data_IF_887188867528
#
_entry.id   IF_887188867528
#
_cell.length_a   1.000
_cell.length_b   1.000
_cell.length_c   1.000
_cell.angle_alpha   90.00
_cell.angle_beta   90.00
_cell.angle_gamma   90.00
#
_symmetry.space_group_name_H-M   'P 1'
#
loop_
_entity.id
_entity.type
_entity.pdbx_description
1 polymer ?
#
# COMPACT_ATOMS: atom_id res chain seq x y z
N UNK A 1 4.70 33.92 -14.34
CA UNK A 1 4.56 32.74 -12.97
C UNK A 1 3.91 31.53 -13.87
N UNK A 2 4.65 30.52 -13.65
CA UNK A 2 3.55 29.43 -14.44
C UNK A 2 3.15 28.06 -12.75
N UNK A 3 2.52 27.38 -13.37
CA UNK A 3 2.10 26.60 -12.55
C UNK A 3 1.75 24.96 -13.03
N UNK A 4 2.19 24.02 -12.84
CA UNK A 4 2.05 22.72 -12.46
C UNK A 4 0.63 22.21 -11.68
N UNK A 5 -0.05 20.92 -12.07
CA UNK A 5 -0.64 19.96 -11.53
C UNK A 5 -0.03 18.53 -11.78
N UNK A 6 -0.14 18.08 -10.59
CA UNK A 6 1.07 16.62 -10.90
C UNK A 6 0.41 15.97 -9.63
N UNK A 7 0.84 14.67 -10.26
CA UNK A 7 0.40 13.10 -9.02
C UNK A 7 1.51 13.78 -8.06
N UNK A 8 1.99 13.85 -7.07
CA UNK A 8 2.69 14.08 -5.77
C UNK A 8 3.98 12.66 -5.62
N UNK A 9 3.27 11.85 -6.56
CA UNK A 9 4.32 10.09 -6.35
C UNK A 9 5.64 10.99 -6.84
N UNK A 10 5.98 12.22 -7.85
CA UNK A 10 7.29 12.10 -8.27
C UNK A 10 8.16 12.96 -7.20
N UNK A 11 7.67 13.61 -6.21
CA UNK A 11 8.36 13.96 -4.57
C UNK A 11 8.82 12.96 -3.98
N UNK A 12 8.74 11.53 -4.23
CA UNK A 12 9.10 10.26 -3.61
C UNK A 12 9.72 9.44 -4.48
N UNK A 13 9.51 9.48 -5.81
CA UNK A 13 10.08 8.40 -6.96
C UNK A 13 11.20 8.62 -7.35
N UNK A 14 12.55 7.55 -7.64
CA UNK A 14 13.28 7.82 -8.62
C UNK A 14 12.82 8.50 -9.64
N UNK A 15 11.55 7.93 -10.28
CA UNK A 15 11.18 8.34 -11.34
C UNK A 15 10.66 10.27 -11.52
N UNK A 16 10.68 10.74 -10.49
CA UNK A 16 10.40 12.24 -10.36
C UNK A 16 11.68 13.57 -10.34
N UNK A 17 13.01 12.38 -10.56
CA UNK A 17 14.34 13.03 -9.90
C UNK A 17 14.07 13.71 -11.25
N UNK A 18 14.19 13.40 -12.51
CA UNK A 18 14.45 14.64 -13.80
C UNK A 18 13.64 15.48 -13.65
N UNK A 19 12.48 15.22 -13.09
CA UNK A 19 11.50 16.32 -13.10
C UNK A 19 11.45 17.95 -11.85
N UNK A 20 12.43 17.04 -10.96
CA UNK A 20 13.01 17.87 -10.14
C UNK A 20 14.67 18.75 -10.14
N UNK A 21 15.45 17.94 -10.82
CA UNK A 21 16.84 18.54 -11.31
C UNK A 21 16.45 19.35 -12.88
N UNK A 22 15.32 19.03 -13.64
CA UNK A 22 14.49 20.20 -14.25
C UNK A 22 13.78 21.98 -13.52
N UNK A 23 13.25 21.60 -12.75
CA UNK A 23 12.74 22.58 -11.47
C UNK A 23 14.14 23.31 -11.23
N UNK A 24 14.62 22.29 -10.05
CA UNK A 24 15.98 23.06 -9.92
C UNK A 24 17.33 23.93 -10.43
N UNK A 25 17.54 23.33 -12.12
CA UNK A 25 17.97 24.09 -12.95
C UNK A 25 17.40 25.05 -13.63
N UNK A 26 16.24 25.13 -14.15
CA UNK A 26 15.39 25.71 -14.66
C UNK A 26 14.61 26.83 -14.31
N UNK A 27 14.20 26.94 -13.15
CA UNK A 27 13.37 27.62 -12.75
C UNK A 27 13.61 28.03 -11.22
N UNK A 28 13.05 29.30 -11.10
CA UNK A 28 12.95 29.59 -9.40
C UNK A 28 11.99 29.28 -8.92
N UNK A 29 12.20 28.13 -8.36
CA UNK A 29 10.65 27.15 -7.97
C UNK A 29 10.65 28.26 -6.61
N UNK A 30 8.76 28.13 -6.43
CA UNK A 30 8.38 29.00 -5.18
C UNK A 30 7.84 27.90 -4.16
N UNK A 31 7.17 27.26 -4.77
CA UNK A 31 5.87 26.34 -3.47
C UNK A 31 5.43 25.09 -4.09
N UNK A 32 5.71 24.41 -3.23
CA UNK A 32 5.07 22.55 -4.56
C UNK A 32 3.88 22.32 -2.42
N UNK A 33 2.45 22.60 -3.09
CA UNK A 33 1.23 22.81 -2.37
C UNK A 33 0.89 20.73 -2.51
N UNK A 34 0.78 20.66 -1.30
CA UNK A 34 -0.17 19.73 -1.43
C UNK A 34 -1.24 19.45 -0.92
N UNK A 35 -2.10 19.53 -1.61
CA UNK A 35 -3.81 19.31 -1.38
C UNK A 35 -4.70 18.23 -0.62
N UNK A 36 -5.24 18.58 0.10
CA UNK A 36 -5.87 17.21 0.85
C UNK A 36 -7.04 16.32 0.09
N UNK A 37 -6.80 15.11 -0.30
CA UNK A 37 -8.30 14.34 -0.83
C UNK A 37 -7.78 14.22 -2.29
N UNK A 38 -8.68 13.55 -2.87
CA UNK A 38 -9.12 13.14 -4.35
C UNK A 38 -9.79 14.52 -4.87
N UNK A 39 -9.33 15.29 -5.32
CA UNK A 39 -9.58 16.73 -6.55
C UNK A 39 -10.07 16.71 -7.63
N UNK A 40 -9.40 15.38 -8.48
CA UNK A 40 -10.39 14.79 -9.54
C UNK A 40 -11.29 13.67 -9.51
N UNK A 41 -12.78 13.67 -9.94
CA UNK A 41 -13.74 12.87 -9.86
C UNK A 41 -12.98 11.94 -10.60
N UNK A 42 -13.03 10.38 -10.07
CA UNK A 42 -12.69 9.34 -10.77
C UNK A 42 -11.46 8.90 -10.45
N UNK A 43 -10.39 9.77 -10.51
CA UNK A 43 -9.12 9.47 -10.66
C UNK A 43 -8.82 9.36 -9.15
N UNK A 44 -8.13 8.06 -8.43
CA UNK A 44 -7.18 7.85 -7.37
C UNK A 44 -5.79 8.69 -7.12
N UNK A 45 -5.80 9.59 -7.31
CA UNK A 45 -4.37 10.37 -7.58
C UNK A 45 -4.00 11.22 -6.53
N UNK A 46 -3.31 11.07 -5.83
CA UNK A 46 -2.97 11.88 -4.68
C UNK A 46 -1.85 13.29 -5.69
N UNK A 47 -2.71 14.45 -5.27
CA UNK A 47 -2.00 15.32 -6.34
C UNK A 47 -1.44 16.52 -5.70
N UNK A 48 -0.10 17.16 -6.19
CA UNK A 48 0.11 18.35 -5.85
C UNK A 48 0.16 19.40 -6.66
N UNK A 49 0.02 20.50 -6.47
CA UNK A 49 0.27 22.03 -6.97
C UNK A 49 1.88 22.21 -6.93
N UNK A 50 2.63 22.40 -8.30
CA UNK A 50 4.16 23.16 -8.30
C UNK A 50 4.35 24.50 -8.89
N UNK A 51 4.40 25.71 -8.71
CA UNK A 51 4.69 26.97 -8.95
C UNK A 51 5.65 27.43 -8.75
N UNK A 52 6.07 28.06 -9.50
CA UNK A 52 7.62 28.50 -9.90
C UNK A 52 8.02 29.65 -11.11
N UNK A 53 8.87 30.35 -11.17
CA UNK A 53 9.16 31.41 -11.94
C UNK A 53 9.92 30.62 -13.40
N UNK A 54 9.86 30.77 -14.81
CA UNK A 54 10.95 30.82 -15.45
C UNK A 54 12.08 31.37 -15.16
N UNK A 55 13.53 30.95 -15.54
CA UNK A 55 14.57 31.54 -15.33
C UNK A 55 15.88 30.93 -14.53
N UNK A 56 17.05 31.13 -14.29
CA UNK A 56 18.06 30.55 -13.28
C UNK A 56 17.40 31.01 -11.90
N UNK A 57 17.43 29.84 -11.34
CA UNK A 57 17.73 29.94 -9.98
C UNK A 57 18.28 30.77 -9.41
N UNK A 58 17.95 32.33 -8.14
CA UNK A 58 18.57 32.96 -7.25
C UNK A 58 19.37 31.88 -6.63
N UNK A 59 20.59 32.70 -6.03
CA UNK A 59 21.41 32.32 -4.75
C UNK A 59 20.22 31.77 -3.32
N UNK A 60 19.59 32.89 -3.04
CA UNK A 60 18.83 32.95 -2.04
C UNK A 60 16.97 32.73 -2.20
N UNK A 61 16.92 31.64 -3.32
CA UNK A 61 15.68 31.58 -3.49
C UNK A 61 15.02 30.58 -2.58
N UNK A 62 14.48 30.64 -1.92
CA UNK A 62 13.00 30.15 -1.29
C UNK A 62 12.35 29.30 -1.34
N UNK A 63 11.93 27.67 -1.32
CA UNK A 63 11.23 26.86 -1.52
C UNK A 63 9.99 26.88 -0.49
N UNK A 64 8.91 27.11 -0.56
CA UNK A 64 7.78 26.73 0.26
C UNK A 64 6.99 25.09 0.10
N UNK A 65 6.87 24.12 0.90
CA UNK A 65 6.64 22.84 0.60
C UNK A 65 5.35 23.16 2.01
N UNK A 66 3.98 23.13 1.47
CA UNK A 66 2.92 22.80 2.17
C UNK A 66 1.96 21.92 1.74
N UNK A 67 1.44 21.78 2.97
CA UNK A 67 0.68 20.30 3.02
C UNK A 67 -0.36 20.96 3.60
N UNK A 68 -1.35 20.82 3.20
CA UNK A 68 -2.97 21.07 4.10
C UNK A 68 -3.30 19.68 4.27
N UNK A 69 -4.22 19.87 5.58
CA UNK A 69 -4.76 18.87 6.11
C UNK A 69 -6.21 19.18 5.93
N UNK A 70 -6.67 20.01 5.34
CA UNK A 70 -8.25 20.35 5.32
C UNK A 70 -8.33 21.32 3.84
N UNK A 71 -9.28 21.66 3.45
CA UNK A 71 -9.56 22.79 2.65
C UNK A 71 -9.12 24.26 2.90
N UNK A 72 -8.83 24.55 2.30
CA UNK A 72 -8.23 26.10 2.85
C UNK A 72 -9.28 27.07 1.86
N UNK A 73 -9.50 28.05 2.23
CA UNK A 73 -10.44 29.59 1.36
C UNK A 73 -8.91 30.06 0.57
N UNK A 74 -9.17 30.65 -0.57
CA UNK A 74 -8.05 31.08 -1.18
C UNK A 74 -6.89 32.59 -0.57
N UNK A 75 -7.76 33.28 0.41
CA UNK A 75 -7.51 34.06 1.25
C UNK A 75 -6.01 33.43 2.24
N UNK A 76 -6.55 32.41 2.99
CA UNK A 76 -5.55 31.37 3.82
C UNK A 76 -4.24 30.41 3.14
N UNK A 77 -4.46 30.36 1.70
CA UNK A 77 -3.40 30.05 0.91
C UNK A 77 -2.31 30.67 0.68
N UNK A 78 -3.00 31.96 0.66
CA UNK A 78 -1.86 33.30 0.19
C UNK A 78 -1.34 33.91 1.30
N UNK A 79 -1.79 33.51 2.70
CA UNK A 79 -1.33 33.52 4.32
C UNK A 79 -0.08 32.87 3.96
N UNK A 80 -0.73 31.60 3.95
CA UNK A 80 0.47 30.42 4.12
C UNK A 80 1.51 30.38 3.14
N UNK A 81 1.34 30.89 1.70
CA UNK A 81 2.61 31.29 0.59
C UNK A 81 3.32 32.56 1.10
N UNK A 82 2.99 33.15 2.46
CA UNK A 82 3.52 34.64 2.88
C UNK A 82 4.32 34.10 3.82
N UNK A 83 4.32 32.69 4.61
CA UNK A 83 5.39 31.95 5.29
C UNK A 83 6.88 31.84 5.05
N UNK A 84 7.67 32.52 5.81
CA UNK A 84 9.05 32.10 5.48
C UNK A 84 10.15 31.50 6.20
N UNK A 85 9.17 30.75 7.96
CA UNK A 85 9.53 29.61 8.59
C UNK A 85 8.80 28.51 8.48
N UNK A 86 9.28 27.48 8.98
CA UNK A 86 8.71 26.45 9.40
C UNK A 86 7.44 26.36 10.32
N UNK A 87 6.31 26.14 9.53
CA UNK A 87 5.00 26.46 10.95
C UNK A 87 4.49 24.34 10.13
N UNK A 88 3.81 25.05 11.62
CA UNK A 88 2.78 23.32 11.94
C UNK A 88 1.55 23.54 12.42
N UNK A 89 0.89 24.46 11.99
CA UNK A 89 -0.91 24.01 12.36
C UNK A 89 -1.53 23.21 12.17
N UNK A 90 -3.46 23.01 13.09
CA UNK A 90 -4.06 22.36 13.44
C UNK A 90 -4.39 21.80 11.66
N UNK A 91 -4.36 22.99 10.66
CA UNK A 91 -4.97 23.21 9.15
C UNK A 91 -3.88 22.81 8.30
N UNK A 92 -2.61 23.36 8.48
CA UNK A 92 -1.78 23.40 7.47
C UNK A 92 -0.25 22.66 8.11
N UNK A 93 0.41 22.14 6.93
CA UNK A 93 2.03 22.32 7.42
C UNK A 93 2.90 22.81 6.07
N UNK A 94 3.71 23.74 6.47
CA UNK A 94 5.21 24.57 5.79
C UNK A 94 6.18 24.27 6.21
N UNK A 95 6.97 24.02 5.29
CA UNK A 95 8.55 23.83 5.96
C UNK A 95 9.03 24.64 4.36
N UNK A 96 9.74 25.52 4.56
CA UNK A 96 10.58 26.84 3.94
C UNK A 96 11.98 26.31 4.17
N UNK A 97 12.48 25.91 2.78
CA UNK A 97 14.11 25.29 2.29
C UNK A 97 15.06 26.61 1.54
N UNK A 98 15.83 26.74 1.81
CA UNK A 98 16.86 27.31 0.31
C UNK A 98 16.56 25.86 -0.84
N UNK A 99 16.32 26.60 -2.16
CA UNK A 99 16.51 25.65 -3.57
C UNK A 99 18.24 24.86 -3.34
N UNK A 100 19.01 25.84 -3.22
CA UNK A 100 20.36 25.30 -3.45
C UNK A 100 20.93 24.46 -2.48
N UNK A 101 19.92 23.85 -1.59
CA UNK A 101 19.97 22.89 -0.50
C UNK A 101 19.29 21.53 -0.94
N UNK A 102 18.59 21.77 -1.87
CA UNK A 102 17.61 20.27 -2.29
C UNK A 102 18.29 19.60 -3.13
N UNK A 103 18.24 18.59 -3.16
CA UNK A 103 18.85 17.54 -3.85
C UNK A 103 17.64 16.81 -4.70
N UNK A 104 17.83 16.19 -6.01
CA UNK A 104 16.79 16.33 -7.43
C UNK A 104 16.63 14.34 -7.05
N UNK A 105 17.89 14.10 -6.33
CA UNK A 105 17.37 12.11 -5.99
C UNK A 105 17.03 12.05 -4.49
N UNK A 106 16.74 13.26 -3.95
CA UNK A 106 16.15 12.89 -2.51
C UNK A 106 14.78 13.24 -2.39
N UNK A 107 14.12 12.59 -1.32
CA UNK A 107 12.75 11.81 -1.11
C UNK A 107 12.15 13.37 -0.29
N UNK A 108 11.53 14.64 -1.39
CA UNK A 108 11.49 15.80 -1.19
C UNK A 108 9.51 15.62 0.02
N UNK A 109 9.20 14.44 -0.66
CA UNK A 109 7.73 14.20 0.26
C UNK A 109 7.88 14.39 1.29
N UNK A 110 9.47 13.65 1.87
CA UNK A 110 9.25 13.89 3.36
C UNK A 110 9.35 15.43 4.22
N UNK A 111 9.17 16.55 3.55
CA UNK A 111 8.98 17.97 4.16
C UNK A 111 7.80 17.95 4.30
N UNK A 112 6.67 17.11 3.40
CA UNK A 112 5.17 17.18 3.61
C UNK A 112 4.65 16.53 4.64
N UNK A 113 5.71 15.49 4.96
CA UNK A 113 5.12 14.29 6.32
C UNK A 113 4.76 14.79 7.35
N UNK A 114 3.78 14.81 7.91
CA UNK A 114 3.42 15.05 9.61
C UNK A 114 3.52 13.96 10.29
N UNK A 115 5.43 13.53 10.40
CA UNK A 115 5.46 12.40 11.51
C UNK A 115 5.09 13.08 12.93
N UNK A 116 4.16 12.16 13.76
CA UNK A 116 4.15 12.92 15.11
C UNK A 116 5.82 12.53 15.48
N UNK A 117 5.99 13.36 16.31
CA UNK A 117 7.37 13.50 17.51
C UNK A 117 7.65 11.82 17.63
N UNK A 118 7.10 11.35 18.34
CA UNK A 118 7.30 10.48 18.89
C UNK A 118 7.64 9.02 18.01
N UNK A 119 7.37 9.35 16.33
CA UNK A 119 8.19 8.15 15.84
C UNK A 119 9.22 8.68 15.40
N UNK A 120 9.80 9.89 14.95
CA UNK A 120 11.44 10.32 15.04
C UNK A 120 12.28 10.52 16.50
N UNK A 121 11.51 10.58 17.51
CA UNK A 121 12.58 10.08 19.12
C UNK A 121 12.35 8.17 18.54
N UNK A 122 11.41 7.63 18.36
CA UNK A 122 11.30 5.98 18.56
C UNK A 122 12.44 5.86 17.53
N UNK A 123 12.57 6.27 16.16
CA UNK A 123 14.13 5.99 15.29
C UNK A 123 15.29 6.38 15.76
N UNK A 124 15.16 7.37 16.59
CA UNK A 124 16.95 8.22 17.08
C UNK A 124 16.98 7.38 18.51
N UNK A 125 16.29 6.33 18.60
CA UNK A 125 16.55 5.73 19.74
C UNK A 125 17.41 4.51 19.23
N UNK A 126 18.68 4.34 20.47
CA UNK A 126 19.50 3.19 20.23
C UNK A 126 18.97 1.83 20.43
N UNK A 127 18.07 1.44 21.12
CA UNK A 127 17.67 -0.48 21.02
C UNK A 127 17.40 -0.50 19.60
N UNK A 128 16.83 0.43 18.55
CA UNK A 128 16.51 -0.32 17.59
C UNK A 128 17.78 -1.08 16.43
N UNK A 129 17.90 -2.11 16.16
CA UNK A 129 18.90 -2.52 15.09
C UNK A 129 18.37 -2.95 13.54
N UNK A 130 18.75 -1.83 12.85
CA UNK A 130 18.35 -2.30 11.16
C UNK A 130 18.38 -4.03 11.21
N UNK A 131 17.20 -4.11 10.35
CA UNK A 131 16.95 -5.51 9.83
C UNK A 131 17.72 -6.07 9.14
N UNK A 132 18.92 -5.58 8.32
CA UNK A 132 19.57 -5.54 7.21
C UNK A 132 20.93 -6.77 8.97
N UNK A 133 20.31 -6.54 9.70
CA UNK A 133 21.81 -6.70 10.93
C UNK A 133 21.45 -8.01 11.40
N UNK A 134 19.38 -8.62 11.25
CA UNK A 134 19.18 -9.46 11.78
C UNK A 134 18.72 -10.76 10.78
N UNK A 135 18.48 -10.03 9.48
CA UNK A 135 18.03 -10.89 8.63
C UNK A 135 19.17 -10.68 7.41
N UNK A 136 19.86 -11.39 6.86
CA UNK A 136 20.46 -11.28 6.13
C UNK A 136 20.52 -11.18 4.37
N UNK A 137 19.11 -11.59 4.46
CA UNK A 137 18.60 -11.25 2.96
C UNK A 137 17.02 -11.22 2.83
N UNK A 138 16.38 -10.39 2.33
CA UNK A 138 15.35 -9.83 2.50
C UNK A 138 14.74 -9.97 0.72
N UNK A 139 13.74 -11.02 0.41
CA UNK A 139 13.32 -11.35 -0.74
C UNK A 139 11.73 -10.48 -0.86
N UNK A 140 11.86 -9.28 -1.97
CA UNK A 140 10.61 -8.92 -2.39
C UNK A 140 9.26 -10.28 -2.61
N UNK A 141 8.69 -10.23 -2.49
CA UNK A 141 7.56 -11.26 -2.53
C UNK A 141 7.14 -11.57 -4.23
N UNK A 142 7.33 -12.57 -5.13
CA UNK A 142 7.27 -13.39 -6.34
C UNK A 142 5.51 -12.31 -7.32
N UNK A 143 6.12 -11.01 -7.64
CA UNK A 143 4.78 -10.28 -8.14
C UNK A 143 4.15 -11.40 -9.45
N UNK A 144 3.42 -12.01 -9.17
CA UNK A 144 2.80 -12.72 -10.45
C UNK A 144 1.66 -12.34 -10.71
N UNK A 145 1.53 -10.79 -11.23
CA UNK A 145 0.71 -10.02 -11.69
C UNK A 145 -0.76 -10.29 -11.57
N UNK A 146 -1.70 -10.91 -10.57
CA UNK A 146 -2.44 -11.26 -10.25
C UNK A 146 -3.30 -11.73 -11.81
N UNK A 147 -2.26 -12.95 -12.10
CA UNK A 147 -2.86 -13.76 -12.84
C UNK A 147 -3.96 -14.71 -12.22
N UNK A 148 -4.97 -15.03 -13.42
CA UNK A 148 -6.27 -15.80 -13.07
C UNK A 148 -5.89 -17.25 -12.53
N UNK A 149 -4.52 -17.34 -12.62
CA UNK A 149 -3.59 -18.83 -11.76
C UNK A 149 -3.90 -18.68 -10.30
N UNK A 150 -3.36 -17.55 -9.89
CA UNK A 150 -3.34 -17.37 -8.37
C UNK A 150 -4.17 -16.79 -7.75
N UNK A 151 -5.46 -16.17 -8.21
CA UNK A 151 -6.86 -15.63 -8.22
C UNK A 151 -8.09 -15.82 -8.97
N UNK A 152 -8.44 -17.07 -9.03
CA UNK A 152 -9.32 -17.42 -10.04
C UNK A 152 -10.73 -17.14 -9.66
N UNK A 153 -10.80 -16.26 -8.79
CA UNK A 153 -12.20 -14.89 -9.11
C UNK A 153 -11.80 -13.74 -9.52
N UNK A 154 -11.14 -13.69 -10.45
CA UNK A 154 -10.53 -12.30 -11.21
C UNK A 154 -11.67 -12.61 -12.26
N UNK A 155 -12.84 -11.74 -12.86
CA UNK A 155 -13.66 -11.31 -14.11
C UNK A 155 -13.34 -11.03 -14.86
N UNK A 156 -11.99 -10.53 -15.28
CA UNK A 156 -11.05 -10.32 -15.95
C UNK A 156 -10.93 -10.90 -17.49
N UNK A 157 -11.60 -11.38 -18.40
CA UNK A 157 -11.81 -12.08 -19.50
C UNK A 157 -11.55 -11.53 -20.86
N UNK A 158 -10.74 -11.55 -21.63
CA UNK A 158 -10.53 -10.76 -22.68
C UNK A 158 -10.68 -11.62 -24.01
N UNK A 159 -11.02 -10.41 -24.74
CA UNK A 159 -11.14 -11.42 -26.47
C UNK A 159 -10.00 -11.78 -27.40
N UNK A 160 -9.47 -12.49 -27.68
CA UNK A 160 -8.40 -12.89 -28.56
C UNK A 160 -8.67 -12.00 -29.76
N UNK A 161 -7.32 -11.64 -30.54
CA UNK A 161 -7.38 -11.28 -31.88
C UNK A 161 -7.45 -11.81 -32.87
N UNK A 162 -8.91 -11.51 -33.63
CA UNK A 162 -9.03 -12.12 -34.95
C UNK A 162 -10.47 -13.39 -34.25
N UNK A 163 -10.58 -13.22 -32.79
CA UNK A 163 -12.01 -14.15 -32.25
C UNK A 163 -12.92 -13.71 -32.85
N UNK A 164 -14.05 -14.83 -33.22
CA UNK A 164 -15.41 -14.24 -33.53
C UNK A 164 -16.44 -13.67 -32.08
N UNK A 165 -17.24 -13.03 -32.02
CA UNK A 165 -17.48 -12.69 -30.62
C UNK A 165 -18.43 -13.96 -30.33
N UNK A 166 -18.96 -14.68 -31.47
CA UNK A 166 -19.39 -16.21 -30.40
C UNK A 166 -18.89 -17.04 -30.11
N UNK A 167 -17.78 -16.98 -30.61
CA UNK A 167 -16.49 -18.28 -29.71
C UNK A 167 -15.80 -17.62 -28.61
N UNK A 168 -16.06 -16.16 -28.72
CA UNK A 168 -15.63 -15.46 -27.39
C UNK A 168 -16.93 -15.75 -25.77
N UNK A 169 -17.59 -15.92 -26.25
CA UNK A 169 -18.91 -16.14 -25.61
C UNK A 169 -18.87 -16.76 -24.80
N UNK A 170 -19.00 -18.17 -25.85
CA UNK A 170 -18.54 -19.44 -25.32
C UNK A 170 -17.59 -20.13 -24.28
N UNK A 171 -16.81 -19.43 -24.75
CA UNK A 171 -15.17 -19.36 -24.09
C UNK A 171 -15.58 -18.94 -22.55
N UNK A 172 -15.35 -17.62 -22.40
CA UNK A 172 -16.05 -16.90 -21.42
C UNK A 172 -17.02 -17.55 -20.66
N UNK A 173 -17.91 -18.22 -21.20
CA UNK A 173 -19.34 -19.47 -20.51
C UNK A 173 -18.15 -20.34 -19.53
N UNK A 174 -17.78 -21.13 -20.42
CA UNK A 174 -16.87 -22.21 -19.92
C UNK A 174 -16.06 -21.25 -19.06
N UNK A 175 -15.00 -20.39 -19.17
CA UNK A 175 -14.28 -20.20 -18.40
C UNK A 175 -15.11 -19.45 -16.67
N UNK A 176 -16.14 -19.25 -16.97
CA UNK A 176 -16.81 -18.88 -15.59
C UNK A 176 -17.47 -20.19 -14.78
N UNK A 177 -17.61 -20.83 -15.77
CA UNK A 177 -18.35 -22.30 -15.10
C UNK A 177 -17.14 -23.38 -14.45
N UNK A 178 -15.38 -22.88 -15.13
CA UNK A 178 -14.75 -23.75 -14.19
C UNK A 178 -14.66 -22.57 -13.00
N UNK A 179 -14.50 -21.34 -13.01
CA UNK A 179 -14.28 -20.41 -12.24
C UNK A 179 -15.27 -20.65 -11.02
N UNK A 180 -16.81 -20.74 -11.20
CA UNK A 180 -17.63 -20.98 -10.10
C UNK A 180 -17.30 -22.78 -9.67
N UNK A 181 -17.22 -24.10 -10.41
CA UNK A 181 -17.00 -24.92 -9.94
C UNK A 181 -15.59 -24.74 -9.24
N UNK A 182 -14.40 -23.83 -9.00
CA UNK A 182 -12.93 -24.11 -8.42
C UNK A 182 -13.74 -23.38 -7.40
N UNK A 183 -14.45 -22.08 -7.19
CA UNK A 183 -14.81 -21.32 -6.40
C UNK A 183 -15.50 -22.08 -4.90
N UNK A 184 -16.25 -22.80 -5.35
CA UNK A 184 -16.89 -24.09 -4.95
C UNK A 184 -16.33 -25.06 -3.86
N UNK A 185 -15.32 -25.50 -4.65
CA UNK A 185 -14.25 -26.66 -3.82
C UNK A 185 -13.04 -25.95 -3.33
N UNK A 186 -13.13 -24.35 -3.21
CA UNK A 186 -11.95 -23.85 -3.05
C UNK A 186 -11.05 -24.16 -1.79
N UNK A 187 -12.39 -24.07 -0.75
CA UNK A 187 -12.40 -24.67 0.96
C UNK A 187 -11.49 -26.27 0.96
N UNK A 188 -12.16 -27.18 0.11
CA UNK A 188 -11.56 -28.33 0.13
C UNK A 188 -9.76 -28.14 -0.53
N UNK A 189 -10.09 -27.73 -1.45
CA UNK A 189 -8.78 -27.65 -2.62
C UNK A 189 -7.54 -27.12 -1.19
N UNK A 190 -7.51 -26.07 -0.92
CA UNK A 190 -6.88 -25.33 0.47
C UNK A 190 -6.26 -25.98 1.38
N UNK A 191 -7.68 -26.46 1.75
CA UNK A 191 -7.48 -27.63 2.63
C UNK A 191 -6.72 -28.86 3.18
N UNK A 192 -6.72 -30.08 1.56
CA UNK A 192 -5.84 -30.85 1.14
C UNK A 192 -4.71 -30.16 0.99
N UNK A 193 -4.59 -28.77 0.22
CA UNK A 193 -3.45 -28.44 -0.33
C UNK A 193 -2.02 -28.38 1.10
N UNK A 194 -2.91 -26.99 1.82
CA UNK A 194 -2.43 -27.11 3.23
C UNK A 194 -2.25 -28.47 3.93
N UNK A 195 -2.75 -29.53 4.24
CA UNK A 195 -2.89 -30.64 4.83
C UNK A 195 -1.61 -31.19 4.63
N UNK A 196 -1.24 -31.08 2.77
CA UNK A 196 -0.18 -31.96 2.22
C UNK A 196 1.06 -30.59 2.59
N UNK A 197 0.96 -29.83 2.67
CA UNK A 197 2.34 -29.07 2.56
C UNK A 197 2.91 -27.93 3.90
N UNK A 198 2.06 -28.19 4.84
CA UNK A 198 1.96 -28.21 6.03
C UNK A 198 3.63 -28.52 6.74
N UNK A 199 4.30 -27.23 6.97
CA UNK A 199 5.94 -27.64 7.36
C UNK A 199 5.83 -27.74 8.95
N UNK A 200 4.74 -28.43 9.28
CA UNK A 200 4.51 -28.38 10.75
C UNK A 200 4.52 -29.81 10.98
N UNK A 201 5.32 -30.33 12.18
CA UNK A 201 6.06 -31.81 12.68
C UNK A 201 4.82 -32.28 12.68
N UNK A 202 4.22 -33.49 12.15
CA UNK A 202 2.83 -34.14 12.56
C UNK A 202 2.51 -34.81 13.86
N UNK A 203 3.10 -33.94 14.70
CA UNK A 203 3.10 -34.09 16.21
C UNK A 203 2.15 -33.60 17.04
N UNK A 204 1.53 -32.74 16.84
CA UNK A 204 0.25 -32.23 17.72
C UNK A 204 -1.49 -32.70 17.35
N UNK A 205 -1.67 -33.78 17.83
CA UNK A 205 -2.69 -33.80 18.44
C UNK A 205 -3.00 -32.87 19.01
N UNK A 206 -4.07 -31.98 18.49
CA UNK A 206 -4.68 -30.80 19.66
C UNK A 206 -5.80 -31.55 19.90
N UNK A 207 -6.14 -31.58 21.58
CA UNK A 207 -6.98 -31.78 21.99
C UNK A 207 -7.89 -30.88 22.39
N UNK A 208 -9.05 -30.66 22.74
CA UNK A 208 -9.95 -29.74 23.73
C UNK A 208 -9.48 -28.94 24.50
N UNK A 209 -8.95 -29.50 25.33
CA UNK A 209 -8.08 -28.87 26.52
C UNK A 209 -6.79 -27.99 25.91
N UNK A 210 -6.37 -27.93 24.65
CA UNK A 210 -5.59 -27.06 24.42
C UNK A 210 -5.84 -25.86 23.73
N UNK A 211 -7.01 -25.56 23.12
CA UNK A 211 -7.48 -24.07 23.01
C UNK A 211 -8.34 -23.65 23.84
N UNK A 212 -8.17 -24.25 25.42
CA UNK A 212 -7.83 -23.23 26.87
C UNK A 212 -7.02 -22.73 27.17
N UNK A 213 -5.49 -23.03 26.41
CA UNK A 213 -4.73 -22.66 27.10
C UNK A 213 -3.80 -21.93 26.02
N UNK A 214 -4.37 -21.47 24.49
CA UNK A 214 -3.88 -20.39 24.15
C UNK A 214 -4.76 -18.89 24.16
N UNK A 215 -3.53 -18.34 24.30
CA UNK A 215 -4.51 -16.94 24.49
C UNK A 215 -5.25 -16.14 23.18
N UNK A 216 -4.33 -16.95 22.02
CA UNK A 216 -4.97 -16.31 20.78
C UNK A 216 -6.51 -17.16 20.33
N UNK A 217 -6.40 -17.81 20.66
CA UNK A 217 -7.96 -18.54 20.70
C UNK A 217 -9.12 -18.85 21.52
N UNK A 218 -9.07 -17.86 22.33
CA UNK A 218 -10.13 -17.76 23.57
C UNK A 218 -11.45 -17.23 23.10
N UNK A 219 -12.19 -18.35 22.94
CA UNK A 219 -13.77 -18.02 22.55
C UNK A 219 -14.39 -17.32 23.83
N UNK A 220 -14.97 -16.72 23.52
CA UNK A 220 -15.78 -16.21 24.90
C UNK A 220 -16.93 -17.20 25.13
N UNK A 221 -16.76 -16.99 26.46
CA UNK A 221 -18.18 -18.32 27.29
C UNK A 221 -19.46 -18.13 26.80
N UNK A 222 -19.85 -18.99 26.36
CA UNK A 222 -21.20 -18.33 25.42
C UNK A 222 -21.59 -18.27 24.15
N UNK A 223 -20.27 -18.22 23.35
CA UNK A 223 -20.23 -18.25 21.78
C UNK A 223 -20.87 -19.72 21.55
N UNK A 224 -21.43 -20.30 20.91
CA UNK A 224 -21.12 -21.54 19.88
C UNK A 224 -20.24 -21.64 18.75
N UNK A 225 -19.58 -22.55 19.09
CA UNK A 225 -18.25 -22.67 17.88
C UNK A 225 -18.69 -22.45 16.78
N UNK A 226 -18.38 -21.78 16.05
CA UNK A 226 -18.29 -21.67 14.35
C UNK A 226 -18.55 -22.75 13.45
N UNK A 227 -19.87 -23.11 12.76
CA UNK A 227 -20.16 -24.36 11.99
C UNK A 227 -18.61 -24.81 11.50
N UNK A 228 -17.57 -23.41 11.04
CA UNK A 228 -16.31 -24.09 10.38
C UNK A 228 -15.50 -24.56 10.72
N UNK A 229 -15.59 -24.42 12.18
CA UNK A 229 -14.47 -24.70 13.35
C UNK A 229 -15.30 -26.52 13.35
N UNK A 230 -16.49 -26.51 13.81
CA UNK A 230 -16.66 -27.96 13.91
C UNK A 230 -16.62 -29.09 12.43
N UNK A 231 -16.94 -28.58 12.00
CA UNK A 231 -16.66 -29.33 10.33
C UNK A 231 -14.74 -29.92 10.23
N UNK A 232 -14.20 -28.66 10.76
CA UNK A 232 -12.61 -29.01 10.82
C UNK A 232 -12.37 -30.20 11.89
N UNK A 233 -12.99 -30.46 12.94
CA UNK A 233 -12.62 -31.24 13.65
C UNK A 233 -13.53 -32.78 13.28
N UNK A 234 -14.38 -32.54 12.62
CA UNK A 234 -14.86 -33.55 11.89
C UNK A 234 -14.25 -34.45 10.61
N UNK A 235 -13.68 -33.50 9.71
CA UNK A 235 -12.79 -33.77 8.85
C UNK A 235 -11.43 -34.45 9.48
N UNK A 236 -10.83 -33.80 10.48
CA UNK A 236 -9.67 -34.41 11.30
C UNK A 236 -10.13 -36.21 11.86
N UNK A 237 -10.86 -36.11 12.47
CA UNK A 237 -11.55 -37.24 12.83
C UNK A 237 -11.63 -38.39 12.11
N UNK A 238 -12.39 -37.95 10.95
CA UNK A 238 -12.35 -39.07 9.94
C UNK A 238 -11.80 -39.67 8.57
N UNK A 239 -10.52 -38.40 8.98
CA UNK A 239 -9.11 -38.86 8.09
C UNK A 239 -8.74 -39.91 9.27
N UNK A 240 -8.52 -39.74 10.57
CA UNK A 240 -7.52 -40.43 11.06
C UNK A 240 -8.27 -42.08 11.56
N UNK A 241 -9.78 -42.32 11.04
CA UNK A 241 -10.47 -43.25 11.13
C UNK A 241 -9.90 -44.14 9.98
N UNK A 242 -9.74 -44.24 8.90
CA UNK A 242 -9.56 -44.16 7.83
C UNK A 242 -8.22 -44.66 7.43
N UNK A 243 -6.87 -44.15 8.26
CA UNK A 243 -5.60 -44.20 8.30
C UNK A 243 -5.09 -45.37 9.27
N UNK A 244 -6.33 -45.60 10.72
CA UNK A 244 -5.77 -46.93 11.39
C UNK A 244 -6.73 -48.02 10.56
N UNK A 245 -7.36 -47.95 9.82
CA UNK A 245 -8.16 -49.17 8.88
C UNK A 245 -7.80 -49.90 7.93
N UNK A 246 -5.77 -49.62 7.42
CA UNK A 246 -5.27 -49.95 7.11
C UNK A 246 -4.09 -50.68 7.59
#
# INVERSE_FOLDING_TARGET
TGGFILSDKFLNSKTGGQLKKFLLERTNLKEIVKYPGKHFEGLDVTTCFVIFKKGIPKADNKVRFVKLFEEVTPQRLDELAAVEVDVNTSEAKVVVRDQGSLEHEAKWGKMLLNIPLTYKECYDKSFMKPLKDIFPRHKRGKDNGCNAFFFPTSTIFKKGEGESQHDFEERRKKHKEEIDTTVANLEEKFLKHALNNADVPKNYLLVEEDTKQDLLLVIPPGSALPQNMKKMIDIANTTYRDEKSK
#
